data_IF_354268160994
#
_entry.id   IF_354268160994
#
_cell.length_a   1.000
_cell.length_b   1.000
_cell.length_c   1.000
_cell.angle_alpha   90.00
_cell.angle_beta   90.00
_cell.angle_gamma   90.00
#
_symmetry.space_group_name_H-M   'P 1'
#
loop_
_entity.id
_entity.type
_entity.pdbx_description
1 polymer ?
#
# COMPACT_ATOMS: atom_id res chain seq x y z
N UNK A 1 -35.02 10.90 15.35
CA UNK A 1 -34.22 9.62 16.26
C UNK A 1 -33.45 8.68 14.94
N UNK A 2 -32.01 8.95 15.58
CA UNK A 2 -31.07 8.35 14.50
C UNK A 2 -30.56 7.34 15.34
N UNK A 3 -30.58 5.97 14.90
CA UNK A 3 -29.67 4.64 15.41
C UNK A 3 -29.07 4.32 14.65
N UNK A 4 -27.71 3.85 14.48
CA UNK A 4 -26.61 3.72 13.92
C UNK A 4 -26.33 1.68 13.92
N UNK A 5 -26.74 1.22 13.02
CA UNK A 5 -26.70 -0.32 12.93
C UNK A 5 -25.08 -0.58 12.67
N UNK A 6 -24.58 -1.67 13.55
CA UNK A 6 -23.35 -1.89 14.05
C UNK A 6 -22.77 -3.43 12.91
N UNK A 7 -23.91 -4.07 13.37
CA UNK A 7 -23.90 -5.86 13.07
C UNK A 7 -24.65 -5.81 11.81
N UNK A 8 -24.03 -6.75 11.20
CA UNK A 8 -24.86 -7.57 10.12
C UNK A 8 -25.75 -8.67 10.45
N UNK A 9 -26.73 -8.84 9.36
CA UNK A 9 -27.65 -9.97 9.92
C UNK A 9 -29.36 -9.19 9.84
N UNK A 10 -30.28 -10.08 10.38
CA UNK A 10 -32.10 -9.85 10.77
C UNK A 10 -31.83 -8.77 11.88
N UNK A 11 -32.29 -7.54 11.74
CA UNK A 11 -32.70 -6.66 12.74
C UNK A 11 -34.46 -6.90 12.72
N UNK A 12 -34.90 -6.27 13.96
CA UNK A 12 -36.38 -5.95 14.04
C UNK A 12 -36.62 -4.15 14.78
N UNK A 13 -36.75 -3.27 13.72
CA UNK A 13 -37.26 -2.13 14.34
C UNK A 13 -38.74 -2.15 14.79
N UNK A 14 -39.24 -2.37 16.37
CA UNK A 14 -40.21 -2.21 17.13
C UNK A 14 -40.65 -0.68 17.41
N UNK A 15 -41.39 -0.06 16.61
CA UNK A 15 -42.65 0.95 16.89
C UNK A 15 -43.71 0.66 17.74
N UNK A 16 -43.61 1.59 18.88
CA UNK A 16 -44.58 1.28 19.87
C UNK A 16 -45.25 2.60 20.04
N UNK A 17 -46.86 2.83 19.42
CA UNK A 17 -47.43 4.09 19.71
C UNK A 17 -48.06 3.88 20.89
N UNK A 18 -48.73 4.65 21.67
CA UNK A 18 -49.22 4.75 22.97
C UNK A 18 -50.01 6.28 22.48
N UNK A 19 -51.43 5.96 23.22
CA UNK A 19 -52.47 7.19 22.96
C UNK A 19 -53.71 6.84 23.88
N UNK A 20 -54.34 8.19 24.29
CA UNK A 20 -55.72 7.84 24.92
C UNK A 20 -56.44 8.46 24.24
N UNK A 21 -57.13 7.84 24.31
CA UNK A 21 -58.59 8.15 23.42
C UNK A 21 -59.42 9.32 24.56
N UNK A 22 -60.71 9.59 23.96
CA UNK A 22 -61.26 11.16 24.78
C UNK A 22 -62.16 10.34 26.19
N UNK A 23 -62.39 8.91 25.96
CA UNK A 23 -62.78 8.72 27.51
C UNK A 23 -61.56 8.11 28.08
N UNK A 24 -60.34 8.59 28.32
CA UNK A 24 -59.22 8.55 29.13
C UNK A 24 -58.54 7.29 28.83
N UNK A 25 -59.19 6.15 28.23
CA UNK A 25 -58.33 4.62 27.85
C UNK A 25 -57.28 5.03 26.98
N UNK A 26 -56.24 4.43 27.67
CA UNK A 26 -55.23 4.07 26.93
C UNK A 26 -55.05 2.95 26.42
N UNK A 27 -54.35 3.03 25.12
CA UNK A 27 -54.32 2.18 23.75
C UNK A 27 -53.02 1.99 23.55
N UNK A 28 -52.21 0.56 23.39
CA UNK A 28 -51.21 0.80 22.69
C UNK A 28 -51.12 -0.19 21.64
N UNK A 29 -50.07 0.38 20.93
CA UNK A 29 -50.19 -0.52 19.69
C UNK A 29 -48.52 -0.77 19.47
N UNK A 30 -48.13 -2.07 19.02
CA UNK A 30 -46.97 -2.46 18.59
C UNK A 30 -46.79 -3.28 17.14
N UNK A 31 -45.94 -2.27 16.48
CA UNK A 31 -45.40 -3.05 15.10
C UNK A 31 -44.22 -3.36 14.66
N UNK A 32 -43.83 -4.48 14.19
CA UNK A 32 -42.55 -4.90 13.72
C UNK A 32 -42.04 -4.70 12.31
N UNK A 33 -41.04 -3.95 12.39
CA UNK A 33 -40.18 -3.92 11.26
C UNK A 33 -38.95 -4.85 11.24
N UNK A 34 -38.92 -6.07 10.05
CA UNK A 34 -37.90 -6.91 10.00
C UNK A 34 -37.09 -6.59 8.88
N UNK A 35 -35.78 -6.32 8.81
CA UNK A 35 -34.84 -5.88 7.52
C UNK A 35 -33.63 -6.78 7.71
N UNK A 36 -32.68 -7.03 6.77
CA UNK A 36 -31.54 -7.45 6.69
C UNK A 36 -30.63 -6.57 6.39
N UNK A 37 -29.90 -6.24 7.43
CA UNK A 37 -28.78 -5.79 7.15
C UNK A 37 -27.39 -6.58 6.57
N UNK A 38 -26.48 -5.75 5.19
CA UNK A 38 -26.05 -6.40 4.21
C UNK A 38 -24.37 -5.72 4.37
N UNK A 39 -23.58 -5.89 4.00
CA UNK A 39 -21.91 -5.27 4.46
C UNK A 39 -22.19 -4.54 2.73
N UNK A 40 -22.11 -2.99 3.14
CA UNK A 40 -22.09 -1.83 1.79
C UNK A 40 -21.01 -2.13 1.00
N UNK A 41 -19.82 -2.27 1.55
CA UNK A 41 -18.73 -1.85 0.78
C UNK A 41 -17.64 -3.30 1.44
N UNK A 42 -17.15 -3.78 0.24
CA UNK A 42 -15.91 -5.00 0.33
C UNK A 42 -14.68 -3.78 0.57
N UNK A 43 -13.65 -4.34 1.53
CA UNK A 43 -12.43 -3.87 1.59
C UNK A 43 -11.09 -4.97 1.67
N UNK A 44 -10.41 -4.63 0.73
CA UNK A 44 -9.47 -5.97 0.81
C UNK A 44 -7.89 -4.72 0.55
N UNK A 45 -6.91 -4.95 1.25
CA UNK A 45 -5.86 -4.88 1.62
C UNK A 45 -4.75 -5.36 1.18
N UNK A 46 -3.25 -4.80 0.76
CA UNK A 46 -1.94 -5.21 0.96
C UNK A 46 -1.08 -4.34 1.16
N UNK A 47 -0.26 -4.95 1.77
CA UNK A 47 0.88 -4.19 1.95
C UNK A 47 2.18 -4.27 1.32
N UNK A 48 2.95 -3.67 1.08
CA UNK A 48 4.71 -3.45 0.60
C UNK A 48 5.33 -3.14 2.00
N UNK A 49 5.89 -3.32 2.10
CA UNK A 49 7.41 -3.15 3.14
C UNK A 49 8.31 -2.69 1.93
N UNK A 50 8.85 -1.08 2.48
CA UNK A 50 10.22 -0.74 1.45
C UNK A 50 11.21 -1.03 1.62
N UNK A 51 11.98 -0.97 1.50
CA UNK A 51 13.66 -0.67 1.97
C UNK A 51 14.08 0.02 2.94
N UNK A 52 13.39 1.47 2.49
CA UNK A 52 13.79 2.41 3.44
C UNK A 52 12.73 2.62 4.84
N UNK A 53 12.16 1.86 5.59
CA UNK A 53 11.34 1.46 6.07
C UNK A 53 9.33 2.08 6.20
N UNK A 54 9.39 2.48 4.95
CA UNK A 54 8.45 2.94 4.28
C UNK A 54 7.50 1.87 4.22
N UNK A 55 5.75 1.61 4.01
CA UNK A 55 4.94 1.05 4.10
C UNK A 55 3.72 1.65 3.28
N UNK A 56 3.87 0.82 2.00
CA UNK A 56 2.64 1.29 1.12
C UNK A 56 1.81 0.64 1.60
N UNK A 57 0.34 0.95 1.50
CA UNK A 57 -1.17 0.47 1.54
C UNK A 57 -1.84 0.45 0.27
N UNK A 58 -1.91 -0.58 -0.19
CA UNK A 58 -3.40 -0.40 -1.00
C UNK A 58 -4.30 -0.95 -0.81
N UNK A 59 -5.48 -0.14 -0.80
CA UNK A 59 -6.90 -0.28 -0.68
C UNK A 59 -7.98 -0.47 -1.55
N UNK A 60 -8.46 -1.58 -1.84
CA UNK A 60 -9.40 -1.86 -3.28
C UNK A 60 -10.78 -1.73 -2.07
N UNK A 61 -11.45 -0.75 -2.73
CA UNK A 61 -13.06 -0.56 -1.79
C UNK A 61 -13.73 -1.12 -3.58
N UNK A 62 -14.87 -1.84 -2.77
CA UNK A 62 -15.66 -2.60 -3.91
C UNK A 62 -17.34 -2.24 -2.91
N UNK A 63 -18.35 -1.51 -4.40
CA UNK A 63 -19.60 -0.84 -3.65
C UNK A 63 -20.14 -2.19 -3.84
N UNK A 64 -20.94 -2.73 -2.87
CA UNK A 64 -21.46 -3.74 -3.05
C UNK A 64 -23.17 -3.64 -2.95
N UNK A 65 -23.18 -2.23 -2.54
CA UNK A 65 -24.90 -1.54 -3.27
C UNK A 65 -25.50 -1.76 -4.24
N UNK A 66 -26.74 -1.65 -4.07
CA UNK A 66 -27.69 -1.39 -5.61
C UNK A 66 -27.52 0.17 -6.13
N UNK A 67 -27.47 0.90 -4.97
CA UNK A 67 -27.22 2.29 -5.39
C UNK A 67 -25.82 3.35 -5.31
N UNK A 68 -25.49 4.13 -6.32
CA UNK A 68 -24.32 4.82 -5.91
C UNK A 68 -24.25 4.94 -4.78
N UNK A 69 -22.51 5.61 -4.22
CA UNK A 69 -22.33 6.08 -3.15
C UNK A 69 -21.63 7.13 -3.67
N UNK A 70 -21.63 8.36 -2.94
CA UNK A 70 -20.50 9.37 -2.79
C UNK A 70 -19.43 9.33 -1.89
N UNK A 71 -18.74 8.99 -1.99
CA UNK A 71 -17.02 9.13 -1.19
C UNK A 71 -16.76 10.12 -1.04
N UNK A 72 -17.10 10.79 0.76
CA UNK A 72 -16.58 11.95 0.99
C UNK A 72 -15.58 12.14 1.06
N UNK A 73 -14.93 11.02 1.61
CA UNK A 73 -13.79 10.59 2.87
C UNK A 73 -12.97 9.45 2.53
N UNK A 74 -12.42 9.09 2.08
CA UNK A 74 -11.13 7.95 2.16
C UNK A 74 -9.74 8.07 2.52
N UNK A 75 -9.75 7.58 3.71
CA UNK A 75 -8.06 8.29 4.85
C UNK A 75 -7.95 7.36 5.40
N UNK A 76 -6.48 6.80 5.34
CA UNK A 76 -5.67 5.68 6.45
C UNK A 76 -5.62 6.93 7.60
N UNK A 77 -6.37 6.44 9.06
CA UNK A 77 -5.35 7.37 10.13
C UNK A 77 -4.86 5.74 10.82
N UNK A 78 -3.46 7.20 11.09
CA UNK A 78 -2.08 6.37 11.18
C UNK A 78 -1.91 5.66 12.75
N UNK A 79 -1.40 4.85 13.33
CA UNK A 79 -0.73 4.38 14.53
C UNK A 79 0.10 5.09 14.90
N UNK A 80 0.57 5.09 16.38
CA UNK A 80 1.15 6.43 16.83
C UNK A 80 2.42 6.50 16.12
N UNK A 81 3.19 5.68 15.60
CA UNK A 81 4.36 5.39 15.39
C UNK A 81 4.85 5.86 13.88
N UNK A 82 3.90 6.13 13.10
CA UNK A 82 3.45 5.95 11.46
C UNK A 82 3.48 7.46 11.55
N UNK A 83 3.36 7.92 10.26
CA UNK A 83 3.02 9.49 9.26
C UNK A 83 2.04 8.91 8.15
N UNK A 84 1.34 9.48 7.85
CA UNK A 84 0.62 9.26 6.67
C UNK A 84 0.48 9.83 5.64
N UNK A 85 0.54 9.51 4.05
CA UNK A 85 0.66 10.90 2.70
C UNK A 85 0.00 9.45 2.04
N UNK A 86 -1.48 10.32 1.97
CA UNK A 86 -1.96 9.83 0.36
C UNK A 86 -1.26 10.66 -0.67
N UNK A 87 -1.46 8.96 -1.59
CA UNK A 87 -1.27 9.20 -2.98
C UNK A 87 -1.80 8.97 -4.09
N UNK A 88 -3.14 9.69 -3.84
CA UNK A 88 -4.45 9.21 -4.67
C UNK A 88 -4.42 10.55 -5.03
N UNK A 89 -3.77 10.84 -6.21
CA UNK A 89 -3.78 11.78 -7.20
C UNK A 89 -4.55 11.63 -8.17
N UNK A 90 -5.87 12.74 -7.69
CA UNK A 90 -7.14 12.99 -8.59
C UNK A 90 -6.66 13.99 -9.47
N UNK A 91 -6.34 13.98 -10.81
CA UNK A 91 -6.68 14.83 -12.19
C UNK A 91 -7.90 15.16 -12.42
N UNK A 92 -8.90 15.47 -11.82
CA UNK A 92 -9.68 16.52 -12.07
C UNK A 92 -10.96 16.74 -11.60
N UNK A 93 -11.26 17.94 -12.48
CA UNK A 93 -11.94 18.96 -11.44
C UNK A 93 -13.43 18.55 -11.01
N UNK A 94 -13.75 18.98 -9.76
CA UNK A 94 -15.43 18.94 -9.29
C UNK A 94 -16.39 18.18 -9.55
N UNK A 95 -16.26 16.72 -9.61
CA UNK A 95 -17.43 16.08 -9.19
C UNK A 95 -16.99 14.98 -8.07
N UNK A 96 -17.82 15.46 -7.33
CA UNK A 96 -18.41 14.38 -6.18
C UNK A 96 -18.34 13.29 -6.42
N UNK A 97 -17.14 11.95 -5.79
CA UNK A 97 -16.71 10.93 -5.99
C UNK A 97 -17.61 9.56 -6.02
N UNK A 98 -18.32 10.22 -7.15
CA UNK A 98 -20.10 8.93 -7.32
C UNK A 98 -18.74 7.66 -7.38
N UNK A 99 -19.46 6.66 -6.59
CA UNK A 99 -18.96 5.24 -6.48
C UNK A 99 -20.12 4.55 -6.98
N UNK A 100 -20.04 3.29 -8.33
CA UNK A 100 -21.53 3.28 -8.59
C UNK A 100 -21.88 1.84 -8.17
N UNK A 101 -22.81 1.27 -8.23
CA UNK A 101 -23.44 -0.35 -8.15
C UNK A 101 -21.85 -1.46 -8.59
N UNK A 102 -21.06 -2.03 -7.81
CA UNK A 102 -20.14 -3.09 -8.17
C UNK A 102 -19.00 -2.49 -8.69
N UNK A 103 -19.05 -1.05 -8.31
CA UNK A 103 -17.51 -0.46 -9.22
C UNK A 103 -16.43 -0.87 -7.97
N UNK A 104 -15.04 -1.06 -9.04
CA UNK A 104 -14.13 -1.01 -7.74
C UNK A 104 -13.25 0.20 -8.22
N UNK A 105 -12.80 0.76 -6.96
CA UNK A 105 -11.95 1.55 -6.82
C UNK A 105 -10.58 1.44 -5.61
N UNK A 106 -9.18 1.56 -6.37
CA UNK A 106 -8.18 1.17 -5.69
C UNK A 106 -7.82 2.97 -4.89
N UNK A 107 -7.22 2.93 -3.94
CA UNK A 107 -6.43 3.94 -2.88
C UNK A 107 -5.04 3.35 -2.28
N UNK A 108 -4.09 4.47 -2.83
CA UNK A 108 -2.88 3.92 -2.54
C UNK A 108 -2.62 4.76 -0.99
N UNK A 109 -1.87 5.07 -0.07
CA UNK A 109 -1.17 5.46 1.17
C UNK A 109 0.59 4.79 1.22
N UNK A 110 0.89 5.78 2.00
CA UNK A 110 2.29 5.80 1.68
C UNK A 110 2.68 5.71 3.51
N UNK A 111 2.99 5.15 4.25
CA UNK A 111 3.23 5.65 5.63
C UNK A 111 4.89 5.76 6.08
N UNK A 112 5.19 6.62 6.66
CA UNK A 112 6.96 6.86 7.01
C UNK A 112 6.74 6.80 8.14
N UNK A 113 7.41 6.04 9.21
CA UNK A 113 7.85 5.21 10.37
C UNK A 113 8.18 6.92 10.63
N UNK A 114 7.88 7.83 12.18
CA UNK A 114 8.23 8.43 12.73
C UNK A 114 9.97 8.26 13.54
N UNK A 115 10.58 9.50 13.46
CA UNK A 115 11.92 9.31 14.20
C UNK A 115 12.53 8.73 15.35
N UNK A 116 11.12 8.42 16.24
CA UNK A 116 11.72 7.95 17.37
C UNK A 116 11.26 6.01 17.36
N UNK A 117 10.54 5.52 16.22
CA UNK A 117 10.54 4.54 15.95
C UNK A 117 11.71 3.89 15.45
N UNK A 118 12.34 4.98 14.05
CA UNK A 118 13.45 4.33 13.14
C UNK A 118 14.59 4.14 14.09
N UNK A 119 14.95 4.74 15.09
CA UNK A 119 16.05 5.19 16.16
C UNK A 119 16.37 3.75 17.17
N UNK A 120 14.87 3.04 16.98
CA UNK A 120 15.17 1.63 17.91
C UNK A 120 14.67 0.43 16.60
N UNK A 121 15.32 -0.11 16.65
CA UNK A 121 15.51 -1.25 15.68
C UNK A 121 14.30 -2.35 16.24
N UNK A 122 14.57 -2.62 17.72
CA UNK A 122 13.66 -3.35 18.15
C UNK A 122 12.42 -2.95 18.37
N UNK A 123 11.91 -1.75 18.47
CA UNK A 123 10.98 -1.62 18.09
C UNK A 123 10.37 -1.27 16.94
N UNK A 124 10.96 -0.86 16.04
CA UNK A 124 10.80 -1.40 14.53
C UNK A 124 10.14 -2.45 13.95
N UNK A 125 10.83 -3.50 14.34
CA UNK A 125 10.21 -4.92 14.21
C UNK A 125 8.97 -5.18 14.90
N UNK A 126 8.79 -4.76 16.36
CA UNK A 126 8.05 -5.56 16.91
C UNK A 126 6.36 -4.79 16.57
N UNK A 127 6.82 -3.15 15.64
CA UNK A 127 5.18 -2.64 15.57
C UNK A 127 4.58 -3.48 14.05
N UNK A 128 3.97 -3.92 14.05
CA UNK A 128 2.70 -4.29 12.53
C UNK A 128 1.88 -3.29 12.84
N UNK A 129 1.25 -2.78 13.66
CA UNK A 129 0.05 -2.08 13.52
C UNK A 129 0.22 -0.59 12.84
N UNK A 130 0.03 -0.55 11.56
CA UNK A 130 -0.26 0.95 10.93
C UNK A 130 -1.47 1.87 11.32
N UNK A 131 -2.27 1.17 11.42
CA UNK A 131 -3.40 2.48 11.34
C UNK A 131 -5.07 1.93 10.96
N UNK A 132 -5.76 2.93 10.90
CA UNK A 132 -7.18 2.33 10.29
C UNK A 132 -7.78 2.76 9.07
N UNK A 133 -8.28 2.02 8.16
CA UNK A 133 -9.01 3.05 7.62
C UNK A 133 -10.17 3.34 7.51
N UNK A 134 -10.57 4.52 7.23
CA UNK A 134 -11.67 5.29 7.43
C UNK A 134 -12.30 5.94 6.13
N UNK A 135 -13.76 5.48 6.37
CA UNK A 135 -14.46 5.74 5.14
C UNK A 135 -15.56 6.37 5.17
N UNK A 136 -16.59 7.56 4.63
CA UNK A 136 -17.58 8.31 4.64
C UNK A 136 -17.75 8.51 3.57
N UNK A 137 -19.12 8.23 3.57
CA UNK A 137 -19.97 8.25 1.72
C UNK A 137 -21.05 8.38 2.52
N UNK A 138 -22.08 8.97 1.22
CA UNK A 138 -23.71 9.10 1.14
C UNK A 138 -24.10 8.62 -0.10
N UNK A 139 -25.10 7.82 0.57
CA UNK A 139 -25.74 7.35 -0.95
C UNK A 139 -26.33 8.27 -1.41
N UNK A 140 -26.55 8.00 -2.94
CA UNK A 140 -27.89 8.62 -3.55
C UNK A 140 -29.12 9.53 -3.11
N UNK A 141 -30.05 8.77 -1.90
CA UNK A 141 -30.96 8.96 -1.18
C UNK A 141 -30.49 9.44 -0.25
N UNK A 142 -29.67 10.37 -0.06
CA UNK A 142 -28.80 10.97 0.85
C UNK A 142 -28.71 10.47 2.62
N UNK A 143 -28.66 9.24 2.27
CA UNK A 143 -28.39 8.30 3.87
C UNK A 143 -26.67 8.23 3.54
N UNK A 144 -25.94 8.93 5.15
CA UNK A 144 -24.45 8.77 5.16
C UNK A 144 -24.57 7.23 5.84
N UNK A 145 -23.37 6.77 5.53
CA UNK A 145 -22.55 5.88 6.20
C UNK A 145 -21.12 5.95 6.53
N UNK A 146 -20.94 5.25 7.68
CA UNK A 146 -19.08 5.66 8.28
C UNK A 146 -18.92 4.26 7.88
N UNK A 147 -17.95 3.55 7.81
CA UNK A 147 -16.92 2.28 8.06
C UNK A 147 -15.26 2.43 7.99
N UNK A 148 -15.19 1.97 9.36
CA UNK A 148 -13.67 2.27 9.89
C UNK A 148 -13.36 0.87 9.76
N UNK A 149 -12.19 0.52 9.49
CA UNK A 149 -11.48 -1.04 9.51
C UNK A 149 -11.21 -1.37 11.45
N UNK A 150 -11.11 -2.35 11.63
CA UNK A 150 -9.83 -3.01 12.59
C UNK A 150 -8.68 -2.46 12.24
N UNK A 151 -7.10 -2.27 13.38
CA UNK A 151 -6.70 -2.05 12.93
C UNK A 151 -5.80 -2.87 11.89
N UNK A 152 -5.20 -2.68 10.95
CA UNK A 152 -4.07 -3.12 9.80
C UNK A 152 -3.07 -3.23 10.33
N UNK A 153 -2.78 -4.98 10.44
CA UNK A 153 -1.52 -5.33 10.41
C UNK A 153 -1.09 -5.39 9.39
N UNK A 154 0.97 -4.93 9.72
CA UNK A 154 1.89 -5.56 8.16
C UNK A 154 2.54 -6.49 9.07
N UNK A 155 2.87 -7.67 7.74
CA UNK A 155 3.87 -8.39 8.55
C UNK A 155 5.23 -7.80 9.01
N UNK A 156 5.76 -8.08 9.73
CA UNK A 156 7.34 -7.35 10.65
C UNK A 156 8.21 -8.05 9.45
N UNK A 157 8.89 -6.88 8.98
CA UNK A 157 9.75 -6.33 8.26
C UNK A 157 11.11 -7.82 8.47
N UNK A 158 11.77 -8.31 7.57
CA UNK A 158 13.00 -9.58 8.24
C UNK A 158 14.15 -8.70 8.33
N UNK A 159 14.78 -7.71 9.37
CA UNK A 159 15.83 -7.72 9.16
C UNK A 159 17.29 -8.91 9.40
N UNK A 160 18.05 -8.64 7.72
CA UNK A 160 19.10 -9.66 8.37
C UNK A 160 20.39 -8.98 8.87
N UNK A 161 21.33 -9.46 9.25
CA UNK A 161 22.42 -8.61 9.22
C UNK A 161 23.39 -7.35 8.91
N UNK A 162 22.62 -7.15 7.56
CA UNK A 162 23.05 -6.71 6.19
C UNK A 162 21.70 -5.77 5.64
N UNK A 163 21.52 -4.94 5.62
CA UNK A 163 20.55 -4.31 4.98
C UNK A 163 21.02 -3.05 3.73
N UNK A 164 20.08 -3.68 2.68
CA UNK A 164 20.70 -2.86 1.46
C UNK A 164 19.33 -1.90 1.60
N UNK A 165 19.36 -0.75 0.67
CA UNK A 165 18.63 0.42 0.50
C UNK A 165 18.96 1.11 -0.53
N UNK A 166 17.91 1.65 -1.54
CA UNK A 166 17.89 2.24 -2.78
C UNK A 166 17.66 3.57 -2.49
N UNK A 167 18.91 4.47 -2.46
CA UNK A 167 18.91 5.92 -1.97
C UNK A 167 18.45 6.39 -3.30
N UNK A 168 18.26 5.94 -4.62
CA UNK A 168 17.60 6.66 -6.02
C UNK A 168 17.89 5.77 -7.35
N UNK A 169 16.77 5.77 -7.59
CA UNK A 169 16.70 4.80 -9.13
C UNK A 169 16.00 6.01 -9.85
N UNK A 170 16.32 5.83 -11.40
CA UNK A 170 16.26 6.88 -12.04
C UNK A 170 14.31 6.29 -12.57
N UNK A 171 13.52 6.45 -12.52
CA UNK A 171 12.10 6.20 -12.58
C UNK A 171 11.93 5.77 -13.80
N UNK A 172 12.51 6.40 -15.34
CA UNK A 172 12.20 5.96 -16.68
C UNK A 172 13.59 6.28 -17.37
N UNK A 173 14.09 5.09 -18.13
CA UNK A 173 15.39 4.96 -18.74
C UNK A 173 15.38 4.57 -20.02
N UNK A 174 16.17 5.54 -21.03
CA UNK A 174 15.98 4.92 -22.80
C UNK A 174 16.72 3.91 -22.67
N UNK A 175 15.59 3.21 -23.65
CA UNK A 175 16.81 2.25 -24.45
C UNK A 175 17.61 2.89 -25.55
N UNK A 176 19.21 2.46 -25.13
CA UNK A 176 19.85 3.32 -26.56
C UNK A 176 20.45 1.73 -27.52
N UNK A 177 20.68 1.93 -28.55
CA UNK A 177 21.33 1.27 -29.52
C UNK A 177 22.86 1.27 -29.47
N UNK A 178 23.32 -0.08 -29.48
CA UNK A 178 24.64 0.05 -28.78
C UNK A 178 25.70 0.96 -30.15
N UNK A 179 26.70 1.43 -30.28
CA UNK A 179 28.09 1.59 -30.57
C UNK A 179 28.49 1.45 -29.46
N UNK A 180 29.89 0.95 -29.67
CA UNK A 180 31.09 -0.01 -28.98
C UNK A 180 31.89 1.47 -29.14
N UNK A 181 33.18 1.39 -27.89
CA UNK A 181 34.09 0.10 -27.48
C UNK A 181 34.70 -0.01 -25.96
N UNK A 182 34.46 -0.41 -25.99
CA UNK A 182 36.00 -0.86 -24.85
C UNK A 182 35.41 -2.18 -23.62
N UNK A 183 36.97 -3.24 -23.26
CA UNK A 183 36.73 -4.07 -22.40
C UNK A 183 36.64 -4.12 -21.10
N UNK A 184 36.07 -5.20 -20.41
CA UNK A 184 36.40 -5.42 -18.57
C UNK A 184 36.15 -6.96 -18.49
N UNK A 185 37.06 -7.12 -17.16
CA UNK A 185 36.80 -8.36 -16.55
C UNK A 185 36.48 -7.86 -14.64
N UNK A 186 35.23 -8.06 -14.84
CA UNK A 186 34.64 -9.40 -12.96
C UNK A 186 33.42 -9.76 -13.20
N UNK A 187 33.21 -10.76 -12.63
CA UNK A 187 31.55 -11.78 -13.17
C UNK A 187 30.51 -11.11 -12.50
N UNK A 188 29.75 -10.95 -13.30
CA UNK A 188 28.19 -10.44 -13.25
C UNK A 188 27.65 -11.76 -13.10
N UNK A 189 26.42 -12.07 -12.53
CA UNK A 189 25.28 -13.49 -12.93
C UNK A 189 24.70 -13.02 -13.53
N UNK A 190 24.95 -12.60 -14.64
CA UNK A 190 23.73 -13.01 -15.52
C UNK A 190 23.17 -14.32 -16.21
N UNK A 191 23.11 -14.80 -15.31
CA UNK A 191 22.90 -16.33 -16.05
C UNK A 191 21.20 -16.59 -16.28
N UNK A 192 20.43 -15.30 -15.69
CA UNK A 192 19.28 -15.69 -15.85
C UNK A 192 18.47 -14.89 -17.47
N UNK A 193 18.10 -16.06 -18.37
CA UNK A 193 17.57 -15.82 -19.57
C UNK A 193 16.44 -14.71 -19.98
N UNK A 194 16.08 -14.61 -18.57
CA UNK A 194 14.55 -13.78 -18.28
C UNK A 194 15.11 -12.10 -17.93
N UNK A 195 16.15 -12.29 -17.93
CA UNK A 195 16.67 -10.73 -17.15
C UNK A 195 15.99 -9.74 -18.59
N UNK A 196 16.18 -8.52 -18.39
CA UNK A 196 15.63 -7.60 -18.91
C UNK A 196 16.52 -6.46 -18.64
N UNK A 197 17.32 -6.38 -17.51
CA UNK A 197 18.55 -5.15 -17.60
C UNK A 197 19.82 -6.01 -17.00
N UNK A 198 20.69 -5.85 -17.48
CA UNK A 198 21.96 -6.26 -17.23
C UNK A 198 23.09 -5.25 -16.74
N UNK A 199 23.73 -5.64 -15.34
CA UNK A 199 24.49 -5.14 -14.66
C UNK A 199 25.82 -5.07 -15.59
N UNK A 200 25.95 -3.04 -15.49
CA UNK A 200 27.32 -3.01 -16.25
C UNK A 200 28.30 -2.92 -15.01
N UNK A 201 29.57 -3.06 -15.41
CA UNK A 201 30.70 -2.40 -14.39
C UNK A 201 31.61 -3.86 -13.99
N UNK A 202 32.22 -3.78 -12.99
CA UNK A 202 33.25 -4.56 -12.05
C UNK A 202 32.60 -5.42 -10.82
N UNK A 203 32.16 -6.68 -10.97
CA UNK A 203 31.59 -7.86 -10.46
C UNK A 203 32.56 -8.51 -9.43
N UNK A 204 32.31 -7.87 -7.93
CA UNK A 204 33.30 -8.47 -7.12
C UNK A 204 34.67 -7.68 -5.98
N UNK A 205 33.94 -6.06 -6.40
CA UNK A 205 34.57 -5.26 -5.48
C UNK A 205 34.13 -5.03 -4.57
N UNK A 206 35.62 -5.23 -4.01
CA UNK A 206 35.11 -4.48 -2.28
C UNK A 206 34.50 -3.64 -1.88
N UNK A 207 33.67 -3.39 -1.39
CA UNK A 207 32.94 -2.36 -0.33
C UNK A 207 33.94 -2.13 1.07
N UNK A 208 33.72 -1.19 1.25
CA UNK A 208 34.79 -1.10 2.19
C UNK A 208 34.28 -1.36 3.51
N UNK A 209 35.03 -1.99 4.52
CA UNK A 209 34.56 -2.26 5.87
C UNK A 209 33.41 -1.30 6.38
N UNK A 210 32.73 -1.93 6.58
CA UNK A 210 31.21 -1.56 7.69
C UNK A 210 31.46 -1.73 8.75
N UNK A 211 31.79 -1.11 8.95
CA UNK A 211 31.15 -1.01 10.86
C UNK A 211 30.11 -1.23 11.31
N UNK A 212 29.86 -1.65 12.87
CA UNK A 212 28.31 -1.97 13.03
C UNK A 212 27.90 -0.71 13.17
N UNK A 213 26.98 -1.01 12.55
CA UNK A 213 25.46 -0.20 12.57
C UNK A 213 26.22 1.43 11.73
N UNK A 214 26.78 1.13 10.68
CA UNK A 214 27.19 2.23 9.80
C UNK A 214 26.81 2.21 8.41
N UNK A 215 26.50 3.12 7.54
CA UNK A 215 26.23 2.70 6.06
C UNK A 215 27.33 3.26 4.79
N UNK A 216 27.41 2.59 3.74
CA UNK A 216 28.17 2.08 2.51
C UNK A 216 27.34 2.77 1.62
N UNK A 217 27.59 3.50 0.70
CA UNK A 217 26.82 3.78 -0.52
C UNK A 217 27.74 3.58 -1.62
N UNK A 218 27.28 2.65 -3.23
CA UNK A 218 27.81 3.24 -3.70
C UNK A 218 26.78 3.03 -5.23
N UNK A 219 27.23 3.16 -6.14
CA UNK A 219 26.64 2.91 -7.37
C UNK A 219 26.75 1.87 -8.33
N UNK A 220 25.77 1.20 -8.61
CA UNK A 220 25.93 0.25 -9.73
C UNK A 220 24.77 0.66 -11.16
N UNK A 221 25.58 0.50 -12.57
CA UNK A 221 25.37 0.81 -13.56
C UNK A 221 24.71 -0.32 -14.14
N UNK A 222 23.45 0.02 -14.31
CA UNK A 222 22.42 -1.35 -15.35
C UNK A 222 22.12 -0.49 -16.59
N UNK A 223 22.20 -1.89 -17.71
CA UNK A 223 21.62 -1.54 -19.25
C UNK A 223 20.54 -2.21 -19.47
N UNK A 224 19.53 -1.72 -19.67
CA UNK A 224 18.18 -2.31 -20.08
C UNK A 224 18.07 -2.60 -21.66
N UNK A 225 17.89 -3.88 -21.83
CA UNK A 225 17.31 -4.96 -23.28
C UNK A 225 16.19 -5.18 -23.27
N UNK A 226 15.34 -4.74 -22.93
CA UNK A 226 13.93 -4.57 -22.81
C UNK A 226 13.41 -3.87 -22.94
N UNK A 227 11.84 -3.53 -23.64
CA UNK A 227 10.87 -2.15 -23.18
C UNK A 227 9.79 -3.32 -22.00
N UNK A 228 9.41 -1.71 -21.55
CA UNK A 228 8.35 -2.37 -20.38
C UNK A 228 9.08 -1.92 -18.97
N UNK A 229 8.15 -2.16 -18.00
CA UNK A 229 8.11 -2.62 -16.56
C UNK A 229 8.96 -3.70 -16.31
N UNK A 230 10.88 -3.47 -15.70
CA UNK A 230 11.30 -4.44 -15.25
C UNK A 230 11.78 -4.49 -13.84
N UNK A 231 12.04 -5.53 -13.13
CA UNK A 231 12.64 -5.57 -11.88
C UNK A 231 14.07 -5.14 -11.66
N UNK A 232 14.74 -4.36 -11.21
CA UNK A 232 15.87 -4.41 -11.12
C UNK A 232 17.25 -5.76 -10.88
N UNK A 233 17.76 -6.40 -11.50
CA UNK A 233 18.35 -7.30 -11.38
C UNK A 233 18.36 -7.63 -9.80
N UNK A 234 18.45 -9.08 -9.11
CA UNK A 234 18.83 -9.54 -8.03
C UNK A 234 20.61 -9.06 -7.83
N UNK A 235 21.02 -8.57 -6.54
CA UNK A 235 22.47 -8.04 -6.29
C UNK A 235 23.04 -8.89 -5.18
N UNK A 236 23.78 -9.90 -4.75
CA UNK A 236 24.33 -10.51 -3.99
C UNK A 236 25.35 -10.03 -3.45
N UNK A 237 25.13 -9.42 -2.01
CA UNK A 237 26.38 -9.05 -1.10
C UNK A 237 27.14 -10.65 -0.04
N UNK A 238 28.82 -10.30 -0.27
CA UNK A 238 29.14 -11.90 0.70
C UNK A 238 30.01 -11.03 1.40
N UNK A 239 29.67 -11.33 3.00
CA UNK A 239 30.75 -11.35 4.08
C UNK A 239 32.02 -12.01 3.75
N UNK A 240 32.87 -11.73 3.69
CA UNK A 240 34.34 -12.25 3.39
C UNK A 240 35.14 -13.46 4.43
N UNK A 241 34.36 -12.72 5.91
CA UNK A 241 35.36 -12.95 6.53
C UNK A 241 34.08 -14.05 7.33
N UNK A 242 33.09 -13.83 7.39
CA UNK A 242 31.49 -14.97 7.65
C UNK A 242 31.43 -15.97 6.52
N UNK A 243 32.15 -15.93 5.59
CA UNK A 243 31.74 -16.75 4.45
C UNK A 243 29.95 -16.19 4.31
N UNK A 244 29.07 -16.14 5.09
CA UNK A 244 27.96 -15.40 4.71
C UNK A 244 27.49 -14.73 3.52
N UNK A 245 26.42 -15.24 2.76
CA UNK A 245 25.79 -14.80 1.47
C UNK A 245 24.33 -13.69 1.83
N UNK A 246 24.16 -12.69 1.33
CA UNK A 246 23.01 -12.11 1.23
C UNK A 246 22.40 -11.56 -0.14
N UNK A 247 21.25 -11.85 -0.39
CA UNK A 247 20.78 -11.70 -1.78
C UNK A 247 19.82 -11.03 -1.85
N UNK A 248 19.71 -10.11 -2.11
CA UNK A 248 18.44 -8.85 -2.79
C UNK A 248 17.94 -8.76 -3.73
N UNK A 249 16.69 -9.19 -4.06
CA UNK A 249 15.68 -9.41 -5.32
C UNK A 249 14.58 -8.18 -5.20
N UNK A 250 14.20 -7.95 -6.45
CA UNK A 250 12.92 -7.24 -6.36
C UNK A 250 13.12 -5.91 -6.02
N UNK A 251 14.29 -5.08 -5.77
CA UNK A 251 14.57 -4.16 -4.63
C UNK A 251 13.85 -2.67 -5.51
N UNK A 252 13.32 -2.66 -7.14
CA UNK A 252 13.04 -1.66 -7.29
C UNK A 252 12.57 -2.15 -8.71
N UNK A 253 11.77 -1.40 -9.57
CA UNK A 253 11.48 -1.34 -10.62
C UNK A 253 11.80 0.07 -11.34
N UNK A 254 12.74 -0.42 -12.77
CA UNK A 254 12.11 0.75 -13.95
C UNK A 254 11.25 0.47 -15.41
N UNK A 255 10.99 1.71 -15.77
CA UNK A 255 9.89 1.75 -17.10
C UNK A 255 11.21 1.74 -17.89
N UNK A 256 11.56 0.78 -18.97
CA UNK A 256 12.35 1.02 -19.96
C UNK A 256 11.28 1.25 -21.24
N UNK A 257 12.23 2.16 -22.29
CA UNK A 257 11.07 2.76 -22.95
C UNK A 257 11.97 3.20 -24.05
N UNK A 258 11.46 2.74 -24.90
CA UNK A 258 12.17 2.92 -26.47
C UNK A 258 11.98 4.52 -27.18
N UNK A 259 12.94 5.10 -27.08
CA UNK A 259 13.31 6.68 -27.41
C UNK A 259 13.34 6.88 -28.85
N UNK A 260 12.30 7.72 -28.99
CA UNK A 260 12.26 7.69 -30.34
C UNK A 260 12.78 9.40 -30.62
N UNK A 261 13.90 8.91 -30.94
CA UNK A 261 15.05 10.04 -31.47
C UNK A 261 14.05 11.12 -32.37
N UNK A 262 13.24 12.23 -32.56
CA UNK A 262 12.66 13.59 -33.01
C UNK A 262 14.39 13.72 -33.47
#
# INVERSE_FOLDING_TARGET
MHHEVKELGVHVMICTIRYVTKSEEQYTFRKYFRFQVFKPLDVKTKFYNAENDEVYLESLLQNLTAIPLCLEKVSLEPSEYFIVKDMNKIESDNKREQFNSNECRQYLFCLTPKPELRANINLLKSVTVIGKLDIVGTSAIGVKGHLQTSPLERMPPNYNDIRLTVEGVPSQVALKQNKQDMEPYLYFDNKSTEQSILWLGISGKSLDKLAPLSSAVFSLTGYPIKNGLHPIPSIRITDVLSKNHYDFSEIAYVFVNETTFQ
#
